data_IF_376408981560
#
_entry.id   IF_376408981560
#
_cell.length_a   1.000
_cell.length_b   1.000
_cell.length_c   1.000
_cell.angle_alpha   90.00
_cell.angle_beta   90.00
_cell.angle_gamma   90.00
#
_symmetry.space_group_name_H-M   'P 1'
#
loop_
_entity.id
_entity.type
_entity.pdbx_description
1 polymer ?
#
# COMPACT_ATOMS: atom_id res chain seq x y z
N UNK A 1 28.27 -1.94 -36.67
CA UNK A 1 27.18 -2.07 -36.24
C UNK A 1 27.57 -3.47 -34.98
N UNK A 2 27.80 -2.73 -33.79
CA UNK A 2 28.66 -3.48 -32.59
C UNK A 2 27.41 -3.93 -31.61
N UNK A 3 26.74 -4.87 -31.44
CA UNK A 3 25.58 -5.41 -29.83
C UNK A 3 26.81 -6.08 -28.95
N UNK A 4 27.12 -5.07 -28.51
CA UNK A 4 27.98 -4.50 -26.72
C UNK A 4 26.85 -5.95 -26.07
N UNK A 5 27.15 -6.84 -25.28
CA UNK A 5 26.28 -7.57 -24.54
C UNK A 5 26.03 -6.84 -23.25
N UNK A 6 24.58 -7.44 -22.75
CA UNK A 6 24.31 -7.48 -21.07
C UNK A 6 25.04 -8.48 -20.41
N UNK A 7 26.00 -7.80 -19.80
CA UNK A 7 26.74 -8.77 -18.93
C UNK A 7 26.14 -8.87 -17.31
N UNK A 8 25.66 -10.20 -16.92
CA UNK A 8 25.04 -10.44 -15.46
C UNK A 8 26.24 -9.50 -14.60
N UNK A 9 25.92 -9.81 -13.40
CA UNK A 9 26.40 -9.54 -12.42
C UNK A 9 26.13 -8.28 -11.48
N UNK A 10 25.79 -8.15 -10.17
CA UNK A 10 25.71 -7.04 -9.15
C UNK A 10 24.60 -6.30 -9.40
N UNK A 11 23.70 -5.97 -8.39
CA UNK A 11 23.20 -5.22 -7.40
C UNK A 11 22.83 -5.67 -6.83
N UNK A 12 23.38 -6.04 -5.58
CA UNK A 12 22.88 -5.82 -3.83
C UNK A 12 22.64 -4.09 -4.21
N UNK A 13 21.49 -4.18 -3.45
CA UNK A 13 20.97 -3.23 -2.15
C UNK A 13 20.24 -2.65 -2.23
N UNK A 14 19.48 -2.49 -1.00
CA UNK A 14 18.17 -2.19 -0.21
C UNK A 14 16.94 -2.99 -1.05
N UNK A 15 15.62 -3.70 0.41
CA UNK A 15 15.37 -2.93 1.46
C UNK A 15 14.39 -1.87 0.36
N UNK A 16 13.98 -2.15 -0.27
CA UNK A 16 12.70 -2.07 -0.99
C UNK A 16 11.66 -1.76 0.21
N UNK A 17 11.52 -1.11 1.00
CA UNK A 17 10.34 -1.19 1.58
C UNK A 17 9.23 -0.79 0.59
N UNK A 18 8.71 -2.19 0.63
CA UNK A 18 7.05 -1.98 0.19
C UNK A 18 6.45 -1.02 0.72
N UNK A 19 6.57 0.19 0.31
CA UNK A 19 5.68 0.96 0.90
C UNK A 19 4.51 0.30 1.07
N UNK A 20 4.14 -0.15 2.63
CA UNK A 20 2.79 -1.11 2.81
C UNK A 20 1.73 -0.05 1.64
N UNK A 21 1.25 -1.25 1.28
CA UNK A 21 0.34 -0.91 0.09
C UNK A 21 -0.42 -0.40 1.41
N UNK A 22 -0.82 0.96 0.81
CA UNK A 22 -1.47 2.13 1.70
C UNK A 22 -2.90 1.44 2.15
N UNK A 23 -3.38 1.12 2.70
CA UNK A 23 -4.75 0.72 3.04
C UNK A 23 -5.54 2.41 2.83
N UNK A 24 -5.80 2.17 1.64
CA UNK A 24 -7.14 3.54 1.33
C UNK A 24 -7.64 4.07 2.25
N UNK A 25 -6.86 5.14 3.33
CA UNK A 25 -6.95 6.32 4.11
C UNK A 25 -8.53 6.93 3.84
N UNK A 26 -9.61 6.81 4.36
CA UNK A 26 -10.67 7.55 4.74
C UNK A 26 -10.54 8.63 4.90
N UNK A 27 -11.03 9.49 4.21
CA UNK A 27 -10.97 11.11 4.14
C UNK A 27 -11.51 11.20 5.65
N UNK A 28 -12.34 11.14 6.51
CA UNK A 28 -12.61 11.49 8.04
C UNK A 28 -11.80 10.77 8.76
N UNK A 29 -10.77 9.98 8.77
CA UNK A 29 -9.88 9.08 9.71
C UNK A 29 -8.33 10.32 9.22
N UNK A 30 -8.52 10.51 8.03
CA UNK A 30 -7.36 11.49 7.77
C UNK A 30 -7.38 12.78 8.47
N UNK A 31 -8.78 13.25 8.64
CA UNK A 31 -9.43 14.56 9.14
C UNK A 31 -8.91 14.44 10.77
N UNK A 32 -9.56 13.07 11.66
CA UNK A 32 -9.36 12.66 12.52
C UNK A 32 -7.72 12.75 13.15
N UNK A 33 -7.30 11.96 12.30
CA UNK A 33 -5.40 11.43 12.98
C UNK A 33 -4.98 12.73 12.82
N UNK A 34 -4.64 13.84 12.02
CA UNK A 34 -4.21 15.23 11.65
C UNK A 34 -4.33 15.84 12.95
N UNK A 35 -5.61 15.99 13.51
CA UNK A 35 -6.64 16.89 14.37
C UNK A 35 -5.52 16.26 15.88
N UNK A 36 -5.82 14.24 15.97
CA UNK A 36 -5.50 14.11 17.28
C UNK A 36 -3.15 14.07 17.07
N UNK A 37 -3.10 13.92 16.39
CA UNK A 37 -1.22 14.51 16.05
C UNK A 37 -1.00 15.98 16.65
N UNK A 38 -1.74 16.82 16.35
CA UNK A 38 -1.59 18.21 16.68
C UNK A 38 -2.03 18.78 17.56
N UNK A 39 -2.79 17.85 18.45
CA UNK A 39 -2.74 17.60 19.72
C UNK A 39 -4.73 18.41 20.14
N UNK A 40 -5.18 18.60 19.30
CA UNK A 40 -6.34 19.72 19.01
C UNK A 40 -7.87 18.85 19.66
N UNK A 41 -8.75 19.67 20.42
CA UNK A 41 -9.98 19.12 20.06
C UNK A 41 -10.60 19.12 18.86
N UNK A 42 -11.59 18.74 18.97
CA UNK A 42 -12.73 18.90 17.27
C UNK A 42 -13.09 20.44 17.78
N UNK A 43 -13.42 20.83 19.02
CA UNK A 43 -13.59 22.52 19.06
C UNK A 43 -12.11 23.38 18.90
N UNK A 44 -11.08 22.74 19.19
CA UNK A 44 -9.85 23.56 19.28
C UNK A 44 -9.64 23.30 17.28
N UNK A 45 -10.01 22.47 16.60
CA UNK A 45 -9.56 22.65 15.17
C UNK A 45 -10.98 23.30 14.90
N UNK A 46 -11.85 23.53 14.96
CA UNK A 46 -12.97 24.49 14.61
C UNK A 46 -12.52 25.74 14.67
N UNK A 47 -12.62 26.41 15.68
CA UNK A 47 -11.64 26.96 15.99
C UNK A 47 -11.08 27.75 15.28
N UNK A 48 -9.83 27.09 14.72
CA UNK A 48 -8.78 27.44 14.02
C UNK A 48 -9.42 27.39 12.58
N UNK A 49 -10.18 26.90 12.23
CA UNK A 49 -10.67 26.35 10.78
C UNK A 49 -12.45 27.85 10.37
N UNK A 50 -12.38 28.62 11.32
CA UNK A 50 -13.47 29.25 11.78
C UNK A 50 -14.87 28.42 11.25
N UNK A 51 -15.20 27.07 12.21
CA UNK A 51 -16.65 25.96 11.58
C UNK A 51 -16.64 26.16 12.52
N UNK A 52 -17.68 25.40 12.61
CA UNK A 52 -18.48 24.53 14.04
C UNK A 52 -17.82 23.12 14.49
N UNK A 53 -18.01 22.83 15.92
CA UNK A 53 -17.38 21.93 16.15
C UNK A 53 -18.56 20.32 16.05
N UNK A 54 -19.55 20.63 15.36
CA UNK A 54 -20.36 19.52 14.91
C UNK A 54 -20.27 19.54 13.87
N UNK A 55 -19.69 20.47 12.89
CA UNK A 55 -19.49 20.29 11.27
C UNK A 55 -17.91 19.55 11.40
N UNK A 56 -16.87 19.24 12.43
CA UNK A 56 -15.99 18.37 12.51
C UNK A 56 -16.15 17.79 12.84
N UNK A 57 -17.47 17.54 13.84
CA UNK A 57 -17.54 15.45 14.18
C UNK A 57 -18.27 15.03 13.13
N UNK A 58 -19.02 15.82 12.05
CA UNK A 58 -19.29 14.98 10.90
C UNK A 58 -18.73 14.53 10.23
N UNK A 59 -17.48 15.25 9.91
CA UNK A 59 -16.70 15.16 8.82
C UNK A 59 -15.33 13.77 9.60
N UNK A 60 -15.38 14.13 10.58
CA UNK A 60 -14.60 12.48 11.26
C UNK A 60 -15.61 11.43 11.58
N UNK A 61 -16.68 11.52 11.28
CA UNK A 61 -17.93 10.63 11.57
C UNK A 61 -18.30 9.87 10.48
N UNK A 62 -17.94 10.60 9.07
CA UNK A 62 -18.24 10.43 7.70
C UNK A 62 -19.26 10.87 7.46
N UNK A 63 -20.20 11.18 7.72
CA UNK A 63 -21.77 11.61 7.67
C UNK A 63 -21.68 12.94 6.62
N UNK A 64 -20.66 14.19 6.60
CA UNK A 64 -20.61 14.53 5.63
C UNK A 64 -18.77 14.61 5.17
N UNK A 65 -19.16 14.52 4.06
CA UNK A 65 -17.62 14.62 3.31
C UNK A 65 -16.79 15.54 2.63
N UNK A 66 -15.79 15.55 3.89
CA UNK A 66 -14.92 17.27 3.58
C UNK A 66 -14.57 17.19 1.90
N UNK A 67 -14.96 18.22 1.67
CA UNK A 67 -13.88 18.71 0.57
C UNK A 67 -12.26 18.79 0.12
N UNK A 68 -11.86 18.58 -1.15
CA UNK A 68 -10.09 18.70 -1.09
C UNK A 68 -9.71 19.98 -0.30
N UNK A 69 -10.88 20.71 -0.72
CA UNK A 69 -10.65 22.42 0.09
C UNK A 69 -10.38 22.83 1.58
N UNK A 70 -10.83 21.55 2.22
CA UNK A 70 -11.31 21.57 3.50
C UNK A 70 -10.39 20.59 4.31
N UNK A 71 -10.15 19.39 3.75
CA UNK A 71 -8.54 18.53 3.94
C UNK A 71 -7.50 19.24 3.56
N UNK A 72 -7.22 20.20 3.04
CA UNK A 72 -6.19 21.06 3.10
C UNK A 72 -5.78 22.41 4.15
N UNK A 73 -7.27 22.87 4.79
CA UNK A 73 -7.69 23.85 5.32
C UNK A 73 -6.93 23.30 6.93
N UNK A 74 -7.54 21.55 6.95
CA UNK A 74 -7.12 20.83 8.48
C UNK A 74 -6.14 20.89 8.13
N UNK A 75 -5.15 20.28 7.35
CA UNK A 75 -3.68 19.89 7.41
C UNK A 75 -2.97 21.31 7.10
N UNK A 76 -3.47 22.83 6.72
CA UNK A 76 -2.23 23.74 7.20
C UNK A 76 -2.99 23.97 8.77
N UNK A 77 -4.38 24.02 9.59
CA UNK A 77 -4.80 24.12 10.94
C UNK A 77 -3.99 23.03 12.09
N UNK A 78 -3.30 22.24 11.29
CA UNK A 78 -2.73 21.10 11.95
C UNK A 78 -1.28 21.75 11.90
N UNK A 79 -0.47 22.09 10.91
CA UNK A 79 1.19 22.32 10.78
C UNK A 79 1.54 21.28 9.83
N UNK A 80 0.70 20.88 8.81
CA UNK A 80 0.91 19.61 7.97
C UNK A 80 0.68 20.69 6.50
N UNK A 81 1.06 20.12 5.62
CA UNK A 81 1.01 20.10 3.89
C UNK A 81 0.33 19.35 3.37
N UNK A 82 -0.89 19.28 2.65
CA UNK A 82 -1.69 18.37 1.71
C UNK A 82 -0.66 18.43 0.17
N UNK A 83 -0.44 17.10 0.43
CA UNK A 83 -0.15 16.87 -1.22
C UNK A 83 -0.79 15.89 -1.95
N UNK A 84 -1.32 15.97 -3.06
CA UNK A 84 -2.35 14.92 -3.90
C UNK A 84 -1.50 14.99 -5.16
N UNK A 85 -1.63 13.28 -5.10
CA UNK A 85 -0.90 12.83 -6.49
C UNK A 85 -2.15 11.83 -6.69
N UNK A 86 -1.86 11.66 -8.59
CA UNK A 86 -2.80 10.63 -8.74
C UNK A 86 -1.63 9.55 -9.46
N UNK A 87 -2.22 8.27 -9.32
CA UNK A 87 -1.50 7.16 -9.95
C UNK A 87 -1.90 6.35 -10.90
N UNK A 88 -1.50 5.80 -11.61
CA UNK A 88 -1.99 4.40 -12.65
C UNK A 88 -3.19 3.62 -11.86
N UNK A 89 -4.19 3.01 -12.00
CA UNK A 89 -4.70 1.94 -11.52
C UNK A 89 -3.81 0.54 -11.56
N UNK A 90 -3.19 0.46 -10.36
CA UNK A 90 -2.70 -0.78 -10.18
C UNK A 90 -3.20 -1.85 -10.47
N UNK A 91 -3.29 -2.44 -11.72
CA UNK A 91 -4.15 -3.94 -11.81
C UNK A 91 -3.66 -4.68 -11.07
N UNK A 92 -5.01 -5.28 -9.96
CA UNK A 92 -4.53 -6.13 -8.60
C UNK A 92 -4.51 -7.43 -10.10
N UNK A 93 -3.09 -8.03 -10.55
CA UNK A 93 -2.76 -9.08 -11.24
C UNK A 93 -3.11 -9.98 -9.86
N UNK A 94 -3.86 -10.38 -9.70
CA UNK A 94 -4.25 -11.55 -8.47
C UNK A 94 -2.95 -11.97 -8.24
N UNK A 95 -2.59 -12.21 -7.28
CA UNK A 95 -0.84 -12.74 -7.60
C UNK A 95 -0.82 -13.95 -7.77
N UNK A 96 -1.40 -14.95 -8.50
CA UNK A 96 -1.60 -15.87 -9.11
C UNK A 96 -0.67 -16.11 -10.29
N UNK A 97 0.81 -15.79 -10.51
CA UNK A 97 1.73 -16.23 -11.36
C UNK A 97 1.22 -17.26 -12.34
N UNK A 98 0.23 -17.13 -13.19
CA UNK A 98 -0.23 -17.19 -14.84
C UNK A 98 0.83 -18.39 -15.20
N UNK A 99 2.27 -17.97 -15.34
CA UNK A 99 2.91 -18.70 -16.16
C UNK A 99 3.76 -20.29 -15.68
N UNK A 100 3.22 -20.11 -13.82
CA UNK A 100 3.75 -21.33 -13.06
C UNK A 100 2.07 -22.51 -13.23
N UNK A 101 1.06 -21.59 -13.42
CA UNK A 101 -0.08 -22.54 -13.43
C UNK A 101 -0.29 -23.05 -14.68
N UNK A 102 0.29 -22.21 -15.86
CA UNK A 102 0.62 -23.30 -17.21
C UNK A 102 1.42 -24.17 -17.52
N UNK A 103 2.45 -23.80 -16.84
CA UNK A 103 3.33 -24.25 -17.06
C UNK A 103 3.65 -25.93 -16.57
N UNK A 104 2.55 -25.58 -15.16
CA UNK A 104 1.81 -27.16 -14.59
C UNK A 104 0.70 -27.98 -15.35
N UNK A 105 -0.01 -26.88 -16.05
CA UNK A 105 -1.22 -27.79 -16.64
C UNK A 105 -1.19 -28.34 -17.74
N UNK A 106 0.66 -27.89 -18.54
CA UNK A 106 1.51 -28.59 -19.58
C UNK A 106 2.06 -29.74 -19.26
N UNK A 107 2.23 -30.52 -18.01
CA UNK A 107 2.93 -31.26 -17.27
C UNK A 107 1.59 -32.42 -17.29
N UNK A 108 2.16 -33.52 -17.54
CA UNK A 108 1.14 -34.83 -17.42
C UNK A 108 1.09 -35.03 -15.82
N UNK A 109 0.24 -35.80 -15.85
CA UNK A 109 -0.43 -35.84 -13.81
C UNK A 109 0.74 -36.95 -13.77
N UNK A 110 1.36 -37.50 -13.94
CA UNK A 110 2.73 -38.24 -13.76
C UNK A 110 3.74 -37.44 -13.31
N UNK A 111 4.17 -36.04 -14.20
CA UNK A 111 5.42 -35.47 -13.97
C UNK A 111 4.95 -34.59 -13.33
N UNK A 112 3.89 -33.69 -12.71
CA UNK A 112 3.51 -33.17 -11.51
C UNK A 112 4.02 -33.40 -10.73
N UNK A 113 3.29 -35.27 -9.97
CA UNK A 113 3.30 -35.77 -8.85
C UNK A 113 4.87 -36.06 -8.61
N UNK A 114 5.95 -35.91 -9.53
CA UNK A 114 7.78 -36.19 -9.42
C UNK A 114 8.18 -34.55 -9.35
N UNK A 115 7.34 -33.56 -10.08
CA UNK A 115 7.61 -32.33 -9.11
C UNK A 115 7.84 -31.80 -7.75
N UNK A 116 6.36 -32.57 -7.19
CA UNK A 116 6.54 -32.02 -6.19
C UNK A 116 7.35 -33.06 -4.92
N UNK A 117 7.52 -34.35 -5.09
CA UNK A 117 8.16 -34.86 -4.69
C UNK A 117 9.90 -34.45 -4.11
N UNK A 118 10.06 -33.24 -5.19
CA UNK A 118 11.35 -32.78 -5.17
C UNK A 118 11.49 -31.81 -3.87
N UNK A 119 10.28 -31.19 -3.42
CA UNK A 119 10.54 -30.28 -2.03
C UNK A 119 10.30 -31.16 -0.88
N UNK A 120 10.02 -32.10 -0.90
CA UNK A 120 9.81 -33.06 0.66
C UNK A 120 11.49 -33.32 0.55
N UNK A 121 12.01 -33.87 -0.39
CA UNK A 121 13.48 -33.79 -0.20
C UNK A 121 14.37 -32.92 0.35
N UNK A 122 13.78 -31.77 -0.46
CA UNK A 122 14.97 -30.50 0.19
C UNK A 122 14.62 -29.28 1.03
N UNK A 123 13.44 -29.85 1.80
CA UNK A 123 12.79 -29.82 3.54
C UNK A 123 13.63 -30.50 3.99
N UNK A 124 13.69 -31.76 4.26
CA UNK A 124 14.45 -33.33 4.69
C UNK A 124 15.82 -32.57 4.65
N UNK A 125 16.74 -32.16 3.68
CA UNK A 125 17.89 -31.55 3.29
C UNK A 125 18.40 -30.20 4.31
N UNK A 126 17.32 -29.50 4.72
CA UNK A 126 17.66 -27.94 5.40
C UNK A 126 17.62 -28.62 7.16
N UNK A 127 16.52 -29.27 7.64
CA UNK A 127 16.62 -29.67 8.25
C UNK A 127 17.48 -30.41 9.45
N UNK A 128 18.17 -30.80 8.54
CA UNK A 128 19.97 -31.68 8.93
C UNK A 128 21.23 -31.27 9.17
N UNK A 129 21.05 -29.45 8.01
CA UNK A 129 22.74 -29.14 8.57
C UNK A 129 22.05 -28.12 9.83
#
# INVERSE_FOLDING_TARGET
MAVVGVRDSSQRILGTTELPHTDSIEPAELVRSLRRAAGLSQKGLATLLGTSQPAVSRWEQGHDEPRLSTLNAVAHACGRRLVVSVADEEKVVDGVDRAQILAHLAMSPDERIRAVANVSRFRASIELA
#
